data_IF_733042504020
#
_entry.id   IF_733042504020
#
_cell.length_a   1.000
_cell.length_b   1.000
_cell.length_c   1.000
_cell.angle_alpha   90.00
_cell.angle_beta   90.00
_cell.angle_gamma   90.00
#
_symmetry.space_group_name_H-M   'P 1'
#
loop_
_entity.id
_entity.type
_entity.pdbx_description
1 polymer ?
#
# COMPACT_ATOMS: atom_id res chain seq x y z
N UNK A 1 13.71 5.11 16.86
CA UNK A 1 13.76 3.78 16.44
C UNK A 1 12.47 2.95 16.90
N UNK A 2 11.83 2.54 15.81
CA UNK A 2 10.66 2.33 15.99
C UNK A 2 11.18 0.36 16.77
N UNK A 3 10.83 -0.26 17.62
CA UNK A 3 11.33 -2.01 18.27
C UNK A 3 11.19 -2.97 16.76
N UNK A 4 10.35 -2.62 15.76
CA UNK A 4 10.10 -3.53 14.45
C UNK A 4 11.14 -3.78 13.84
N UNK A 5 12.03 -2.75 14.10
CA UNK A 5 13.36 -2.29 12.98
C UNK A 5 14.63 -2.77 13.67
N UNK A 6 14.81 -3.07 15.08
CA UNK A 6 15.83 -3.53 15.92
C UNK A 6 16.82 -4.43 14.86
N UNK A 7 15.95 -5.84 14.55
CA UNK A 7 16.56 -7.24 14.55
C UNK A 7 17.13 -6.76 12.74
N UNK A 8 16.49 -5.70 12.05
CA UNK A 8 16.60 -6.00 10.49
C UNK A 8 17.50 -4.50 10.53
N UNK A 9 17.68 -3.82 11.57
CA UNK A 9 18.94 -2.66 11.17
C UNK A 9 20.07 -3.49 11.51
N UNK A 10 20.22 -3.73 12.77
CA UNK A 10 21.45 -5.28 13.12
C UNK A 10 22.22 -5.62 11.97
N UNK A 11 21.49 -6.70 11.12
CA UNK A 11 22.10 -6.86 9.57
C UNK A 11 22.30 -6.43 8.90
N UNK A 12 22.08 -4.73 8.93
CA UNK A 12 22.37 -3.85 7.61
C UNK A 12 24.43 -3.97 7.76
N UNK A 13 25.13 -3.53 6.49
CA UNK A 13 26.18 -2.81 6.84
C UNK A 13 26.32 -2.20 7.25
N UNK A 14 27.48 -1.78 7.82
CA UNK A 14 27.62 -0.44 8.91
C UNK A 14 27.72 0.92 8.51
N UNK A 15 28.08 1.02 7.24
CA UNK A 15 28.32 2.18 6.45
C UNK A 15 26.52 2.43 6.66
N UNK A 16 25.48 1.71 5.88
CA UNK A 16 24.80 2.08 6.02
C UNK A 16 23.96 1.98 7.03
N UNK A 17 24.03 0.89 8.41
CA UNK A 17 23.45 1.66 9.42
C UNK A 17 23.91 3.11 10.32
N UNK A 18 24.85 3.08 9.76
CA UNK A 18 25.57 4.86 10.13
C UNK A 18 24.55 5.95 9.46
N UNK A 19 24.04 5.74 8.08
CA UNK A 19 23.75 6.35 7.34
C UNK A 19 22.50 6.49 7.21
N UNK A 20 21.15 5.34 7.40
CA UNK A 20 20.19 5.41 8.00
C UNK A 20 19.72 5.62 9.50
N UNK A 21 20.79 5.43 9.90
CA UNK A 21 19.88 5.55 11.73
C UNK A 21 19.00 6.77 11.51
N UNK A 22 19.80 8.18 11.58
CA UNK A 22 18.77 9.12 11.63
C UNK A 22 17.27 8.88 11.00
N UNK A 23 17.50 8.47 9.85
CA UNK A 23 16.21 8.27 9.36
C UNK A 23 14.89 7.35 10.37
N UNK A 24 15.87 6.45 10.61
CA UNK A 24 14.76 5.50 11.35
C UNK A 24 14.51 5.82 12.97
N UNK A 25 15.72 7.11 13.22
CA UNK A 25 15.11 7.78 14.75
C UNK A 25 14.07 8.07 15.26
N UNK A 26 13.24 9.23 13.89
CA UNK A 26 12.08 9.57 14.10
C UNK A 26 11.32 8.67 14.48
N UNK A 27 10.36 9.01 15.31
CA UNK A 27 9.19 8.20 15.92
C UNK A 27 8.28 8.15 15.04
N UNK A 28 8.23 9.19 14.31
CA UNK A 28 7.20 9.23 13.14
C UNK A 28 7.50 8.66 11.80
N UNK A 29 8.40 7.87 11.65
CA UNK A 29 9.03 7.42 10.30
C UNK A 29 8.12 6.32 9.50
N UNK A 30 7.84 7.36 8.70
CA UNK A 30 7.04 6.54 7.91
C UNK A 30 6.98 5.72 6.74
N UNK A 31 7.68 4.88 6.96
CA UNK A 31 8.31 3.71 5.91
C UNK A 31 8.04 4.43 4.55
N UNK A 32 9.47 5.57 4.28
CA UNK A 32 9.22 5.94 3.30
C UNK A 32 10.24 6.81 3.58
N UNK A 33 11.10 6.84 1.96
CA UNK A 33 12.23 7.57 1.82
C UNK A 33 11.78 8.49 0.93
N UNK A 34 12.63 9.66 1.29
CA UNK A 34 12.37 10.92 0.17
C UNK A 34 13.63 10.53 -1.09
N UNK A 35 13.33 11.31 -1.92
CA UNK A 35 14.36 11.15 -2.71
C UNK A 35 15.94 11.46 -2.25
N UNK A 36 15.90 12.74 -1.71
CA UNK A 36 17.15 13.59 -0.74
C UNK A 36 17.93 12.67 -0.32
N UNK A 37 16.83 11.82 1.23
CA UNK A 37 17.23 10.88 1.61
C UNK A 37 18.29 9.43 0.80
N UNK A 38 17.61 9.46 -0.20
CA UNK A 38 18.02 7.80 -1.20
C UNK A 38 19.24 8.45 -1.28
N UNK A 39 18.91 9.76 -2.08
CA UNK A 39 20.65 10.65 -2.36
C UNK A 39 21.64 10.28 -1.35
N UNK A 40 21.40 10.65 -0.20
CA UNK A 40 22.50 10.46 0.86
C UNK A 40 22.68 9.47 1.08
N UNK A 41 22.20 8.11 1.27
CA UNK A 41 22.42 7.11 1.33
C UNK A 41 23.29 6.43 0.36
N UNK A 42 22.60 6.52 -1.30
CA UNK A 42 23.47 5.82 -2.09
C UNK A 42 25.28 6.52 -1.93
N UNK A 43 25.45 8.09 -1.29
CA UNK A 43 26.42 8.82 -1.43
C UNK A 43 26.78 7.85 0.00
N UNK A 44 26.67 7.36 0.84
CA UNK A 44 26.95 7.39 2.14
C UNK A 44 27.52 5.55 1.77
N UNK A 45 27.17 4.96 1.18
CA UNK A 45 27.46 3.70 0.98
C UNK A 45 28.13 3.10 -0.26
N UNK A 46 28.06 4.26 -1.05
CA UNK A 46 28.42 3.86 -2.73
C UNK A 46 27.85 2.99 -3.74
N UNK A 47 26.54 2.55 -2.99
CA UNK A 47 25.62 1.58 -3.41
C UNK A 47 24.67 2.59 -4.62
N UNK A 48 24.99 1.95 -5.67
CA UNK A 48 23.47 1.96 -6.79
C UNK A 48 21.87 1.94 -6.27
N UNK A 49 21.24 2.08 -6.72
CA UNK A 49 19.88 2.27 -6.57
C UNK A 49 19.20 0.99 -6.02
N UNK A 50 19.48 -0.08 -7.40
CA UNK A 50 19.26 -1.27 -7.12
C UNK A 50 19.69 -2.42 -5.88
N UNK A 51 20.82 -2.03 -5.97
CA UNK A 51 21.85 -2.47 -4.59
C UNK A 51 21.22 -2.18 -3.64
N UNK A 52 20.97 -0.75 -3.11
CA UNK A 52 20.74 -0.16 -1.76
C UNK A 52 19.19 -0.78 -1.60
N UNK A 53 18.19 -0.65 -2.94
CA UNK A 53 17.13 -1.24 -2.39
C UNK A 53 17.21 -2.91 -1.49
N UNK A 54 17.77 -3.68 -2.05
CA UNK A 54 18.00 -4.87 -1.97
C UNK A 54 18.59 -4.79 -0.70
N UNK A 55 19.26 -3.95 -0.34
CA UNK A 55 19.61 -3.90 1.50
C UNK A 55 18.81 -3.13 2.09
N UNK A 56 17.56 -2.23 1.67
CA UNK A 56 17.14 -2.01 2.19
C UNK A 56 15.32 -3.12 2.70
N UNK A 57 15.66 -4.31 1.83
CA UNK A 57 14.69 -4.76 2.13
C UNK A 57 14.13 -5.67 3.37
N UNK A 58 15.54 -5.87 4.23
CA UNK A 58 14.87 -6.16 5.65
C UNK A 58 14.12 -5.12 6.53
N UNK A 59 14.22 -4.17 6.12
CA UNK A 59 13.47 -2.80 6.76
C UNK A 59 12.44 -2.53 6.20
N UNK A 60 11.56 -2.63 5.15
CA UNK A 60 10.47 -2.95 4.39
C UNK A 60 10.05 -4.63 5.27
N UNK A 61 10.37 -5.48 5.07
CA UNK A 61 9.93 -6.94 5.33
C UNK A 61 9.38 -6.44 7.07
N UNK A 62 10.12 -5.95 7.80
CA UNK A 62 10.10 -5.75 9.28
C UNK A 62 8.66 -4.69 9.07
N UNK A 63 7.93 -3.85 8.20
CA UNK A 63 6.52 -3.63 8.65
C UNK A 63 5.74 -4.53 8.18
N UNK A 64 6.00 -5.87 8.15
CA UNK A 64 5.13 -6.84 7.68
C UNK A 64 4.09 -6.98 8.96
N UNK A 65 2.77 -7.93 9.03
CA UNK A 65 1.99 -8.14 10.24
C UNK A 65 1.64 -9.78 9.37
N UNK A 66 2.36 -10.79 9.34
CA UNK A 66 2.35 -11.86 8.71
C UNK A 66 1.57 -12.74 10.12
N UNK A 67 0.57 -12.00 10.79
CA UNK A 67 0.09 -13.01 11.77
C UNK A 67 -0.32 -14.33 11.63
N UNK A 68 -0.97 -14.74 10.81
CA UNK A 68 -0.89 -16.64 10.38
C UNK A 68 0.29 -16.84 9.29
N UNK A 69 0.75 -16.59 8.74
CA UNK A 69 2.14 -17.56 7.92
C UNK A 69 3.54 -17.01 8.88
N UNK A 70 3.24 -16.02 9.70
CA UNK A 70 5.01 -16.10 10.19
C UNK A 70 5.86 -15.84 9.03
N UNK A 71 5.35 -15.23 7.88
CA UNK A 71 6.20 -15.04 6.91
C UNK A 71 6.88 -14.03 6.08
N UNK A 72 7.57 -12.81 6.35
CA UNK A 72 7.71 -11.25 6.45
C UNK A 72 8.42 -11.28 5.14
N UNK A 73 7.32 -10.76 4.57
CA UNK A 73 7.46 -10.41 3.08
C UNK A 73 7.58 -8.81 2.66
N UNK A 74 8.65 -8.38 2.14
CA UNK A 74 9.50 -6.77 2.33
C UNK A 74 8.99 -6.20 0.65
N UNK A 75 8.87 -5.15 0.52
CA UNK A 75 8.66 -4.62 -1.10
C UNK A 75 9.28 -3.33 -0.59
N UNK A 76 9.41 -2.25 -2.02
CA UNK A 76 10.09 -1.47 -2.07
C UNK A 76 9.66 -0.38 -3.23
N UNK A 77 8.18 0.23 -3.98
CA UNK A 77 8.30 0.52 -4.42
C UNK A 77 8.97 2.18 -4.73
N UNK A 78 8.97 2.37 -6.15
CA UNK A 78 10.03 3.44 -6.42
C UNK A 78 9.65 4.39 -7.24
N UNK A 79 8.88 5.52 -6.71
CA UNK A 79 8.23 6.50 -7.30
C UNK A 79 8.79 7.16 -8.68
N UNK A 80 8.61 8.08 -9.44
CA UNK A 80 9.10 8.24 -10.53
C UNK A 80 9.50 10.16 -9.79
N UNK A 81 8.90 10.28 -8.96
CA UNK A 81 9.46 11.65 -8.08
C UNK A 81 10.95 11.46 -7.17
N UNK A 82 10.98 10.01 -7.28
CA UNK A 82 12.43 9.16 -6.34
C UNK A 82 12.22 9.05 -5.35
N UNK A 83 10.87 8.89 -4.62
CA UNK A 83 10.73 8.48 -3.26
C UNK A 83 10.49 7.50 -3.67
N UNK A 84 11.00 6.98 -1.95
CA UNK A 84 10.35 4.97 -1.96
C UNK A 84 9.42 4.80 -0.90
N UNK A 85 8.53 3.97 -1.55
CA UNK A 85 7.56 3.91 -0.26
C UNK A 85 8.04 2.01 -0.06
N UNK A 86 8.23 2.16 1.65
CA UNK A 86 8.06 0.57 2.05
C UNK A 86 6.81 -0.41 1.78
N UNK A 87 6.49 -1.55 1.46
CA UNK A 87 5.60 -2.47 1.99
C UNK A 87 5.92 -3.62 2.56
N UNK A 88 4.84 -3.76 3.26
CA UNK A 88 5.09 -5.15 3.69
C UNK A 88 3.41 -6.32 4.37
N UNK A 89 3.93 -7.91 3.84
CA UNK A 89 2.50 -8.22 4.10
C UNK A 89 1.71 -8.41 5.14
N UNK A 90 0.53 -8.24 4.99
CA UNK A 90 -0.44 -8.15 6.27
C UNK A 90 -1.58 -9.40 5.97
N UNK A 91 -1.56 -10.21 7.34
CA UNK A 91 -2.62 -10.99 7.32
C UNK A 91 -3.67 -10.75 8.40
N UNK A 92 -5.07 -11.85 8.70
CA UNK A 92 -6.04 -10.88 9.64
C UNK A 92 -6.48 -12.56 9.92
N UNK A 93 -5.98 -12.19 11.33
CA UNK A 93 -6.51 -13.33 11.87
C UNK A 93 -8.06 -13.46 12.20
N UNK A 94 -9.00 -14.26 12.19
CA UNK A 94 -9.93 -14.21 12.38
C UNK A 94 -10.87 -13.66 11.22
N UNK A 95 -10.32 -13.06 9.98
CA UNK A 95 -10.91 -12.93 8.61
C UNK A 95 -10.57 -14.23 7.78
N UNK A 96 -10.47 -14.06 6.47
CA UNK A 96 -10.58 -14.47 5.63
C UNK A 96 -9.45 -14.36 4.53
N UNK A 97 -8.82 -15.37 3.89
CA UNK A 97 -7.78 -15.11 2.88
C UNK A 97 -8.22 -13.87 1.60
N UNK A 98 -9.03 -13.72 2.00
CA UNK A 98 -9.76 -12.31 0.59
C UNK A 98 -8.71 -10.88 1.63
N UNK A 99 -8.76 -11.17 2.49
CA UNK A 99 -8.57 -9.71 3.52
C UNK A 99 -7.38 -9.33 3.37
N UNK A 100 -6.47 -10.61 2.64
CA UNK A 100 -4.67 -10.38 2.97
C UNK A 100 -4.28 -9.88 2.15
N UNK A 101 -3.14 -8.85 2.49
CA UNK A 101 -2.56 -7.90 1.67
C UNK A 101 -1.12 -7.90 1.51
N UNK A 102 -1.05 -8.37 -0.33
CA UNK A 102 0.48 -8.59 -0.14
C UNK A 102 1.62 -7.68 -0.28
N UNK A 103 2.78 -7.70 -0.19
CA UNK A 103 3.99 -7.17 0.19
C UNK A 103 3.65 -6.00 -0.78
N UNK A 104 3.63 -5.94 -2.42
CA UNK A 104 3.27 -5.51 -3.61
C UNK A 104 2.25 -4.48 -3.43
N UNK A 105 1.31 -5.05 -3.48
CA UNK A 105 0.28 -4.21 -2.85
C UNK A 105 0.24 -3.57 -2.21
N UNK A 106 1.16 -3.50 -1.15
CA UNK A 106 1.13 -2.75 0.50
C UNK A 106 1.80 -1.20 0.06
N UNK A 107 2.91 -1.92 -0.98
CA UNK A 107 4.22 -0.67 -1.22
C UNK A 107 3.70 -0.01 -2.40
N UNK A 108 2.70 -0.87 -3.10
CA UNK A 108 2.07 0.32 -4.36
C UNK A 108 0.88 0.95 -3.70
N UNK A 109 -0.10 0.42 -3.12
CA UNK A 109 -1.11 1.41 -2.45
C UNK A 109 -0.70 2.58 -1.46
N UNK A 110 0.71 2.37 -0.57
CA UNK A 110 1.16 3.28 0.07
C UNK A 110 2.03 4.47 -0.86
N UNK A 111 2.27 4.11 -1.60
CA UNK A 111 2.89 5.29 -2.82
C UNK A 111 1.62 5.85 -3.39
N UNK A 112 0.51 5.48 -3.85
CA UNK A 112 -0.52 5.87 -4.46
C UNK A 112 -1.56 6.57 -3.78
N UNK A 113 -1.66 6.32 -2.50
CA UNK A 113 -2.11 6.92 -1.59
C UNK A 113 -1.45 8.28 -0.68
N UNK A 114 -0.22 8.39 -1.34
CA UNK A 114 0.50 9.26 -0.97
C UNK A 114 0.74 9.78 -1.73
N UNK A 115 0.31 10.26 -3.00
CA UNK A 115 -0.09 10.76 -4.19
C UNK A 115 1.13 10.95 -5.05
N UNK A 116 2.12 9.95 -5.15
CA UNK A 116 2.80 9.25 -6.43
C UNK A 116 1.98 9.13 -7.77
N UNK A 117 2.62 9.92 -8.67
CA UNK A 117 1.65 9.22 -9.98
C UNK A 117 1.83 8.66 -10.83
N UNK A 118 3.40 7.71 -10.51
CA UNK A 118 3.39 6.32 -11.79
C UNK A 118 4.46 5.82 -10.75
N UNK A 119 4.89 4.27 -10.65
CA UNK A 119 6.01 4.24 -10.61
C UNK A 119 7.51 3.31 -11.66
N UNK A 120 8.29 4.17 -11.48
CA UNK A 120 9.71 3.30 -11.90
C UNK A 120 9.91 1.66 -11.83
N UNK A 121 9.83 1.19 -10.65
CA UNK A 121 9.93 0.17 -10.21
C UNK A 121 9.31 -0.14 -9.09
N UNK A 122 9.60 -1.72 -8.76
CA UNK A 122 9.69 -1.98 -7.82
C UNK A 122 11.01 -3.24 -7.61
N UNK A 123 10.93 -3.49 -6.03
CA UNK A 123 12.15 -4.66 -5.66
C UNK A 123 11.77 -5.11 -4.37
N UNK A 124 11.59 -6.66 -4.51
CA UNK A 124 11.10 -7.62 -3.54
C UNK A 124 11.80 -8.75 -3.10
N UNK A 125 11.69 -9.19 -2.31
CA UNK A 125 12.84 -10.42 -1.59
C UNK A 125 12.31 -11.81 -2.19
N UNK A 126 11.16 -11.80 -2.62
CA UNK A 126 10.90 -12.57 -3.25
C UNK A 126 9.80 -12.76 -4.61
N UNK A 127 10.09 -13.67 -5.49
CA UNK A 127 9.45 -13.57 -6.95
C UNK A 127 7.68 -13.40 -6.90
N UNK A 128 6.98 -12.22 -7.12
CA UNK A 128 5.80 -11.92 -7.37
C UNK A 128 4.85 -13.05 -7.72
N UNK A 129 4.20 -13.80 -6.89
CA UNK A 129 2.98 -13.95 -6.96
C UNK A 129 2.23 -14.19 -8.41
N UNK A 130 1.13 -14.82 -8.82
CA UNK A 130 0.11 -14.25 -9.71
C UNK A 130 -0.85 -13.20 -9.42
N UNK A 131 -1.11 -13.12 -8.59
CA UNK A 131 -1.75 -12.43 -7.59
C UNK A 131 -1.12 -11.24 -7.73
N UNK A 132 -0.45 -10.63 -7.44
CA UNK A 132 0.92 -9.72 -7.48
C UNK A 132 0.85 -8.86 -8.91
N UNK A 133 1.15 -9.68 -9.86
CA UNK A 133 1.50 -9.68 -11.02
C UNK A 133 0.19 -8.73 -11.84
N UNK A 134 -1.07 -9.84 -11.45
CA UNK A 134 -1.76 -9.08 -12.08
C UNK A 134 -2.75 -7.85 -11.66
N UNK A 135 -2.23 -7.94 -9.86
CA UNK A 135 -2.43 -6.38 -9.13
C UNK A 135 -1.63 -5.45 -10.19
N UNK A 136 -0.14 -5.51 -10.63
CA UNK A 136 0.61 -4.66 -11.14
C UNK A 136 0.74 -3.96 -12.25
N UNK A 137 -0.69 -5.29 -13.13
CA UNK A 137 -1.18 -4.83 -14.58
C UNK A 137 -1.92 -3.63 -14.91
N UNK A 138 -2.53 -3.04 -13.49
CA UNK A 138 -3.44 -2.33 -13.31
C UNK A 138 -2.92 -0.86 -13.56
N UNK A 139 -1.76 -0.63 -13.20
CA UNK A 139 -0.81 0.59 -12.61
C UNK A 139 -0.91 1.44 -14.09
N UNK A 140 -0.46 2.57 -14.36
CA UNK A 140 -0.28 3.47 -15.52
C UNK A 140 0.78 3.15 -16.10
N UNK A 141 2.32 2.59 -15.29
CA UNK A 141 3.21 2.29 -15.35
C UNK A 141 3.18 0.57 -16.77
N UNK A 142 1.80 0.09 -16.83
CA UNK A 142 1.33 -1.01 -17.29
C UNK A 142 2.75 -2.34 -17.24
N UNK A 143 3.03 -2.87 -18.19
CA UNK A 143 4.12 -4.26 -17.93
C UNK A 143 5.32 -3.52 -18.49
N UNK A 144 5.63 -2.23 -18.28
CA UNK A 144 6.74 -1.83 -18.33
C UNK A 144 7.43 -1.71 -17.19
N UNK A 145 6.74 -1.49 -15.94
CA UNK A 145 6.87 -1.46 -14.62
C UNK A 145 8.43 -2.75 -14.36
N UNK A 146 9.34 -1.64 -14.06
CA UNK A 146 10.37 -3.18 -13.46
C UNK A 146 10.28 -3.60 -12.67
N UNK A 147 10.47 -5.00 -12.41
CA UNK A 147 11.04 -5.63 -11.20
C UNK A 147 12.06 -6.28 -10.99
N UNK A 148 12.51 -5.77 -9.63
CA UNK A 148 13.84 -6.04 -9.24
C UNK A 148 13.91 -7.60 -7.96
N UNK A 149 14.66 -8.31 -7.91
CA UNK A 149 14.89 -9.58 -7.00
C UNK A 149 16.15 -9.82 -6.80
N UNK A 150 16.75 -9.91 -6.04
CA UNK A 150 17.78 -10.80 -5.71
C UNK A 150 18.68 -11.51 -6.02
N UNK A 151 19.47 -11.58 -6.67
CA UNK A 151 20.27 -12.50 -7.83
C UNK A 151 19.78 -12.89 -9.08
N UNK A 152 19.16 -11.81 -9.46
CA UNK A 152 18.50 -12.08 -10.65
C UNK A 152 18.79 -10.45 -11.23
N UNK A 153 18.64 -10.69 -13.23
CA UNK A 153 18.91 -9.85 -13.03
C UNK A 153 17.27 -8.86 -13.42
N UNK A 154 17.07 -7.21 -13.37
CA UNK A 154 15.98 -6.48 -13.91
C UNK A 154 15.07 -7.48 -14.74
N UNK A 155 13.75 -7.20 -14.62
CA UNK A 155 12.76 -7.77 -15.73
C UNK A 155 11.80 -6.26 -15.88
N UNK A 156 10.83 -6.79 -16.77
CA UNK A 156 9.76 -6.04 -16.99
C UNK A 156 8.77 -6.85 -15.95
N UNK A 157 7.77 -6.49 -16.06
CA UNK A 157 6.42 -6.98 -15.13
C UNK A 157 5.47 -7.81 -16.68
N UNK A 158 6.20 -7.35 -18.11
CA UNK A 158 5.74 -8.00 -19.47
C UNK A 158 6.75 -9.80 -19.46
N UNK A 159 7.66 -9.44 -18.74
CA UNK A 159 8.37 -10.95 -18.29
C UNK A 159 7.81 -11.62 -17.88
N UNK A 160 7.01 -11.62 -16.24
CA UNK A 160 6.31 -12.43 -15.22
C UNK A 160 5.46 -12.32 -15.72
N UNK A 161 4.21 -12.07 -16.97
CA UNK A 161 2.89 -11.60 -17.27
C UNK A 161 3.03 -11.99 -18.78
N UNK A 162 3.56 -13.10 -19.21
CA UNK A 162 3.26 -13.00 -20.51
C UNK A 162 1.86 -12.95 -21.06
N UNK A 163 1.37 -12.64 -22.11
CA UNK A 163 0.02 -12.73 -22.98
C UNK A 163 -1.37 -12.20 -22.08
N UNK A 164 -0.65 -11.13 -20.67
CA UNK A 164 -1.40 -10.92 -20.27
C UNK A 164 -2.47 -9.99 -20.54
N UNK A 165 -3.81 -10.56 -19.50
CA UNK A 165 -5.12 -9.95 -19.09
C UNK A 165 -5.04 -8.81 -18.18
N UNK A 166 -5.52 -7.67 -18.37
CA UNK A 166 -5.86 -6.31 -17.83
C UNK A 166 -6.89 -5.47 -18.32
N UNK A 167 -6.44 -4.05 -18.38
CA UNK A 167 -7.82 -2.87 -18.41
C UNK A 167 -7.79 -2.49 -19.78
N UNK A 168 -6.78 -2.59 -20.64
CA UNK A 168 -6.90 -3.07 -22.27
C UNK A 168 -7.69 -3.71 -22.69
N UNK A 169 -7.93 -4.61 -22.23
CA UNK A 169 -8.76 -5.93 -22.62
C UNK A 169 -10.42 -5.60 -22.56
N UNK A 170 -10.58 -4.65 -21.40
CA UNK A 170 -11.50 -3.92 -21.07
C UNK A 170 -11.93 -3.17 -21.27
N UNK A 171 -11.17 -1.87 -22.26
CA UNK A 171 -11.14 -0.83 -22.88
C UNK A 171 -11.13 -0.08 -21.90
N UNK A 172 -10.81 0.06 -20.82
CA UNK A 172 -10.36 0.75 -19.85
C UNK A 172 -9.21 2.07 -20.34
N UNK A 173 -9.69 3.00 -19.80
CA UNK A 173 -8.04 4.25 -20.20
C UNK A 173 -7.34 4.54 -19.22
N UNK A 174 -8.09 4.86 -18.19
CA UNK A 174 -7.83 5.76 -17.30
C UNK A 174 -7.28 4.63 -16.21
N UNK A 175 -5.60 4.54 -15.57
CA UNK A 175 -5.61 3.54 -15.25
C UNK A 175 -5.42 3.44 -14.07
N UNK A 176 -5.00 2.68 -12.49
CA UNK A 176 -4.97 2.81 -11.11
C UNK A 176 -3.35 3.47 -11.41
N UNK A 177 -3.16 4.75 -10.48
CA UNK A 177 -2.56 5.97 -10.49
C UNK A 177 -2.66 6.98 -11.18
N UNK A 178 -3.53 6.73 -12.33
CA UNK A 178 -3.69 8.44 -12.70
C UNK A 178 -4.69 8.93 -11.82
N UNK A 179 -4.92 10.24 -12.22
CA UNK A 179 -5.80 11.29 -11.27
C UNK A 179 -6.91 10.93 -11.71
N UNK A 180 -7.53 11.09 -10.55
CA UNK A 180 -9.43 10.91 -10.64
C UNK A 180 -9.83 11.32 -9.53
N UNK A 181 -10.92 12.15 -9.80
CA UNK A 181 -11.66 12.60 -8.74
C UNK A 181 -13.14 12.43 -8.93
N UNK A 182 -13.78 11.94 -8.57
CA UNK A 182 -15.47 11.41 -8.83
C UNK A 182 -16.45 12.91 -8.11
N UNK A 183 -16.08 13.88 -7.40
CA UNK A 183 -16.47 14.74 -7.16
C UNK A 183 -17.70 14.58 -6.36
N UNK A 184 -17.99 13.54 -5.17
CA UNK A 184 -18.68 13.91 -4.11
C UNK A 184 -18.26 15.36 -3.12
N UNK A 185 -19.31 15.49 -3.25
CA UNK A 185 -19.40 16.68 -1.91
C UNK A 185 -18.62 16.56 -0.41
N UNK A 186 -17.90 17.31 0.16
CA UNK A 186 -17.22 17.07 1.35
C UNK A 186 -18.65 17.69 2.50
N UNK A 187 -18.39 16.61 3.66
CA UNK A 187 -19.67 16.70 4.81
C UNK A 187 -19.27 16.15 5.79
N UNK A 188 -20.04 16.16 6.88
CA UNK A 188 -19.64 15.71 8.20
C UNK A 188 -18.10 16.47 8.62
N UNK A 189 -18.19 15.63 9.76
CA UNK A 189 -16.72 15.79 10.80
C UNK A 189 -15.22 15.22 9.73
N UNK A 190 -14.41 15.72 10.10
CA UNK A 190 -13.11 15.34 9.82
C UNK A 190 -12.85 14.01 8.74
N UNK A 191 -13.23 12.80 10.28
CA UNK A 191 -13.10 11.70 9.86
C UNK A 191 -14.13 11.36 8.52
N UNK A 192 -15.46 11.77 8.60
CA UNK A 192 -16.23 11.28 7.07
C UNK A 192 -16.05 12.35 6.25
N UNK A 193 -15.32 13.25 6.19
CA UNK A 193 -15.13 14.33 4.80
C UNK A 193 -13.20 13.06 4.77
N UNK A 194 -12.55 12.93 5.34
CA UNK A 194 -11.35 12.08 4.99
C UNK A 194 -11.73 10.68 4.05
N UNK A 195 -12.46 9.87 4.30
CA UNK A 195 -13.63 8.69 4.06
C UNK A 195 -14.19 9.27 2.83
N UNK A 196 -14.77 10.27 2.18
CA UNK A 196 -15.32 11.25 1.18
C UNK A 196 -14.21 11.43 0.22
N UNK A 197 -13.30 12.28 0.42
CA UNK A 197 -12.17 12.36 -0.10
C UNK A 197 -11.16 11.09 -0.62
N UNK A 198 -11.07 9.95 0.26
CA UNK A 198 -10.70 8.50 -0.38
C UNK A 198 -12.03 7.86 -1.48
N UNK A 199 -13.07 7.88 -1.00
CA UNK A 199 -13.62 7.49 -2.24
C UNK A 199 -13.57 8.46 -3.45
N UNK A 200 -13.74 9.79 -3.47
CA UNK A 200 -13.49 10.64 -4.69
C UNK A 200 -12.12 10.00 -5.73
N UNK A 201 -11.24 9.56 -5.21
CA UNK A 201 -9.75 9.40 -5.45
C UNK A 201 -9.70 7.82 -6.22
N UNK A 202 -11.03 7.12 -5.21
CA UNK A 202 -10.97 5.83 -5.61
C UNK A 202 -10.56 5.01 -7.16
N UNK A 203 -10.46 4.29 -7.38
CA UNK A 203 -9.88 3.70 -8.96
C UNK A 203 -10.96 2.41 -9.14
N UNK A 204 -12.44 2.82 -9.60
CA UNK A 204 -13.39 1.48 -9.73
C UNK A 204 -14.43 1.90 -11.37
N UNK A 205 -13.37 1.46 -12.08
CA UNK A 205 -13.75 1.97 -13.68
C UNK A 205 -14.52 0.26 -13.86
N UNK A 206 -14.48 -0.61 -13.22
CA UNK A 206 -15.61 -1.94 -13.67
C UNK A 206 -17.06 -1.82 -12.73
N UNK A 207 -16.98 -1.72 -11.35
CA UNK A 207 -18.42 -2.10 -11.38
C UNK A 207 -18.91 -0.11 -10.69
N UNK A 208 -18.07 0.34 -10.86
CA UNK A 208 -18.24 2.29 -10.92
C UNK A 208 -19.20 1.86 -9.20
N UNK A 209 -18.58 1.27 -8.11
CA UNK A 209 -18.62 1.62 -6.98
C UNK A 209 -17.81 2.19 -6.38
N UNK A 210 -18.21 3.79 -6.10
CA UNK A 210 -16.65 4.08 -5.51
C UNK A 210 -16.88 4.12 -4.25
N UNK A 211 -15.67 4.40 -3.41
CA UNK A 211 -15.46 3.88 -1.93
C UNK A 211 -14.37 4.40 -1.28
N UNK A 212 -14.71 4.56 0.02
CA UNK A 212 -13.01 5.13 0.83
C UNK A 212 -13.13 4.82 2.37
N UNK A 213 -12.43 4.32 3.16
CA UNK A 213 -12.54 4.48 4.46
C UNK A 213 -11.64 5.58 5.10
N UNK A 214 -11.96 6.12 6.18
CA UNK A 214 -11.00 6.59 7.50
C UNK A 214 -11.22 5.98 8.27
N UNK A 215 -10.01 5.83 8.98
CA UNK A 215 -10.01 5.44 10.72
C UNK A 215 -9.01 6.44 11.52
N UNK A 216 -9.89 6.96 12.56
CA UNK A 216 -9.56 7.71 13.66
C UNK A 216 -8.73 7.34 14.37
N UNK A 217 -7.87 7.58 15.16
CA UNK A 217 -6.69 6.96 16.33
C UNK A 217 -6.67 7.30 17.79
N UNK A 218 -6.31 6.76 18.89
CA UNK A 218 -6.77 7.30 20.01
C UNK A 218 -5.99 9.51 19.91
N UNK A 219 -4.71 9.52 18.94
CA UNK A 219 -4.36 10.96 19.30
C UNK A 219 -4.66 11.46 18.18
N UNK A 220 -6.06 11.21 17.76
CA UNK A 220 -6.93 12.09 16.52
C UNK A 220 -6.12 11.77 14.96
N UNK A 221 -5.01 10.76 15.16
CA UNK A 221 -4.34 10.51 13.55
C UNK A 221 -5.42 10.30 12.93
N UNK A 222 -5.45 10.39 11.72
CA UNK A 222 -6.48 10.11 10.83
C UNK A 222 -5.60 9.10 9.52
N UNK A 223 -6.07 7.38 9.15
CA UNK A 223 -5.50 6.95 7.97
C UNK A 223 -6.68 6.94 7.13
N UNK A 224 -6.38 7.02 5.79
CA UNK A 224 -7.74 6.42 5.04
C UNK A 224 -7.06 5.84 3.69
N UNK A 225 -8.06 5.00 3.19
CA UNK A 225 -7.58 4.27 1.78
C UNK A 225 -8.30 4.39 1.19
N UNK A 226 -8.36 4.39 -0.45
CA UNK A 226 -9.07 4.49 -1.31
C UNK A 226 -9.70 2.80 -2.12
N UNK A 227 -10.64 2.99 -2.43
CA UNK A 227 -11.20 1.39 -3.27
C UNK A 227 -10.29 1.64 -4.50
N UNK A 228 -9.31 0.39 -4.48
CA UNK A 228 -8.53 -0.06 -6.25
C UNK A 228 -9.06 -1.15 -6.75
N UNK A 229 -9.83 -1.31 -7.62
CA UNK A 229 -10.16 -2.37 -8.84
C UNK A 229 -9.43 -2.85 -9.45
N UNK A 230 -9.53 -3.73 -10.04
CA UNK A 230 -8.50 -4.58 -10.74
C UNK A 230 -8.98 -5.39 -11.92
N UNK A 231 -9.03 -5.67 -13.21
CA UNK A 231 -9.16 -6.13 -14.19
C UNK A 231 -10.15 -7.69 -13.90
N UNK A 232 -8.92 -8.19 -13.26
CA UNK A 232 -8.68 -9.77 -13.23
C UNK A 232 -9.69 -10.03 -11.54
N UNK A 233 -10.77 -8.78 -11.54
CA UNK A 233 -11.53 -8.51 -10.38
C UNK A 233 -11.13 -8.85 -8.75
N UNK A 234 -10.53 -10.19 -8.60
CA UNK A 234 -10.23 -10.84 -7.35
C UNK A 234 -8.67 -10.11 -6.82
N UNK A 235 -8.26 -9.67 -7.53
CA UNK A 235 -7.17 -8.86 -7.18
C UNK A 235 -6.94 -7.32 -6.23
N UNK A 236 -8.29 -6.95 -6.34
CA UNK A 236 -8.69 -5.58 -6.17
C UNK A 236 -8.32 -5.28 -4.79
N UNK A 237 -8.14 -4.20 -4.54
CA UNK A 237 -7.31 -3.90 -2.81
C UNK A 237 -8.83 -2.96 -2.50
N UNK A 238 -9.58 -3.88 -1.24
CA UNK A 238 -10.90 -3.21 -0.64
C UNK A 238 -10.46 -1.84 0.02
N UNK A 239 -10.34 -0.45 0.38
CA UNK A 239 -10.51 0.35 0.74
C UNK A 239 -9.98 0.62 2.35
N UNK A 240 -10.36 -0.74 3.02
CA UNK A 240 -9.95 -0.73 4.65
C UNK A 240 -8.53 -1.08 4.53
N UNK A 241 -7.58 -2.14 3.62
CA UNK A 241 -7.37 -2.37 3.44
C UNK A 241 -5.76 -1.54 3.66
N UNK A 242 -6.45 -0.30 2.22
CA UNK A 242 -5.49 0.86 2.51
C UNK A 242 -5.21 1.70 3.24
N UNK A 243 -6.23 1.55 4.01
CA UNK A 243 -6.32 2.55 5.30
C UNK A 243 -5.23 1.41 6.62
N UNK A 244 -5.53 0.36 6.99
CA UNK A 244 -4.53 -0.16 7.88
C UNK A 244 -3.17 -0.32 7.23
N UNK A 245 -2.80 -0.45 5.82
CA UNK A 245 -1.82 -0.32 5.30
C UNK A 245 -1.17 0.71 5.51
N UNK A 246 -1.57 1.99 5.37
CA UNK A 246 -1.06 3.02 5.92
C UNK A 246 -0.52 3.42 7.25
N UNK A 247 -1.17 3.01 8.32
CA UNK A 247 -1.60 3.04 9.83
C UNK A 247 0.04 2.05 10.00
N UNK A 248 -0.38 0.48 9.27
CA UNK A 248 0.73 -0.12 10.05
C UNK A 248 1.82 0.39 9.57
N UNK A 249 2.32 0.89 8.44
CA UNK A 249 3.15 1.43 7.76
C UNK A 249 3.69 2.74 8.51
N UNK A 250 2.84 3.64 9.37
CA UNK A 250 3.38 4.40 10.12
C UNK A 250 3.80 3.78 11.61
N UNK A 251 3.69 2.62 12.12
CA UNK A 251 4.08 2.36 13.06
C UNK A 251 3.13 2.07 14.54
N UNK A 252 1.72 2.21 13.78
CA UNK A 252 0.43 2.00 14.96
C UNK A 252 -0.06 0.70 14.79
N UNK A 253 -0.53 0.21 15.77
CA UNK A 253 -1.41 -1.03 15.96
C UNK A 253 -2.79 -0.73 15.85
N UNK A 254 -3.28 -1.72 15.46
CA UNK A 254 -4.90 -1.85 15.05
C UNK A 254 -5.74 -1.58 16.71
N UNK A 255 -5.06 -1.89 17.99
CA UNK A 255 -5.99 -1.49 19.09
C UNK A 255 -6.28 0.16 19.33
N UNK A 256 -4.68 0.67 18.06
CA UNK A 256 -5.20 2.30 18.70
C UNK A 256 -6.43 2.84 17.79
N UNK A 257 -6.64 2.15 17.04
CA UNK A 257 -8.22 2.19 16.22
C UNK A 257 -9.65 3.18 17.29
N UNK A 258 -10.31 4.07 17.51
CA UNK A 258 -10.81 4.52 17.89
C UNK A 258 -12.60 4.05 17.43
N UNK A 259 -12.24 5.01 15.93
CA UNK A 259 -13.48 5.33 15.19
C UNK A 259 -12.89 5.06 13.66
N UNK A 260 -14.08 4.16 13.00
CA UNK A 260 -13.91 4.03 11.85
C UNK A 260 -15.06 4.66 10.29
N UNK A 261 -14.85 5.21 9.93
CA UNK A 261 -15.76 5.40 8.76
C UNK A 261 -15.95 4.86 6.99
N UNK A 262 -16.54 4.14 6.77
CA UNK A 262 -16.73 3.79 5.16
C UNK A 262 -17.51 4.48 4.69
N UNK A 263 -17.00 5.45 3.97
CA UNK A 263 -17.84 6.47 2.22
C UNK A 263 -18.20 5.45 0.90
N UNK A 264 -19.07 5.42 0.70
CA UNK A 264 -19.91 4.28 -0.49
C UNK A 264 -21.17 4.59 -0.90
N UNK A 265 -21.67 4.16 -1.98
CA UNK A 265 -22.78 4.44 -2.42
C UNK A 265 -23.99 3.38 -1.86
N UNK A 266 -25.29 3.78 -2.16
CA UNK A 266 -26.12 2.72 -0.92
C UNK A 266 -26.51 1.74 -2.11
N UNK A 267 -26.81 2.18 -3.79
CA UNK A 267 -27.28 1.61 -4.53
C UNK A 267 -26.03 0.92 -5.62
N UNK A 268 -25.25 1.33 -5.07
CA UNK A 268 -24.09 0.29 -5.83
C UNK A 268 -23.93 -0.87 -5.89
N UNK A 269 -23.26 -1.53 -7.55
CA UNK A 269 -23.26 -3.13 -7.70
C UNK A 269 -22.32 -4.05 -6.38
N UNK A 270 -21.41 -3.00 -5.89
CA UNK A 270 -20.60 -4.04 -5.11
C UNK A 270 -20.80 -2.53 -3.78
N UNK A 271 -20.59 -3.91 -2.36
CA UNK A 271 -20.87 -3.10 -1.29
C UNK A 271 -19.67 -3.56 -0.38
N UNK A 272 -18.54 -2.70 0.34
CA UNK A 272 -17.97 -3.24 0.63
C UNK A 272 -18.37 -3.26 2.69
N UNK A 273 -19.44 -2.99 2.97
CA UNK A 273 -19.86 -2.68 4.40
C UNK A 273 -19.54 -3.71 5.21
N UNK A 274 -20.45 -4.88 4.91
CA UNK A 274 -19.79 -5.88 5.39
C UNK A 274 -18.38 -6.88 5.35
N UNK A 275 -17.72 -6.61 4.30
CA UNK A 275 -16.53 -6.73 4.95
C UNK A 275 -15.57 -6.62 5.76
N UNK A 276 -15.81 -4.95 5.51
CA UNK A 276 -15.16 -3.73 6.39
C UNK A 276 -15.85 -3.48 7.99
N UNK A 277 -16.87 -3.75 8.11
CA UNK A 277 -17.65 -4.28 9.64
C UNK A 277 -16.64 -5.88 9.97
N UNK A 278 -16.97 -6.52 9.30
CA UNK A 278 -15.98 -7.75 9.73
C UNK A 278 -14.70 -7.88 10.17
N UNK A 279 -14.20 -7.44 9.11
CA UNK A 279 -12.53 -7.12 9.04
C UNK A 279 -12.36 -6.65 10.32
N UNK A 280 -12.96 -4.86 10.88
CA UNK A 280 -12.58 -3.98 11.69
C UNK A 280 -12.93 -4.73 12.82
N UNK A 281 -13.93 -5.50 13.21
CA UNK A 281 -14.47 -6.43 14.34
C UNK A 281 -13.29 -7.08 14.76
N UNK A 282 -13.24 -8.29 13.67
CA UNK A 282 -11.69 -8.84 14.10
C UNK A 282 -10.54 -8.53 14.39
N UNK A 283 -10.32 -7.50 13.98
CA UNK A 283 -9.26 -6.14 14.82
C UNK A 283 -9.53 -5.58 16.29
N UNK A 284 -10.47 -5.90 16.42
CA UNK A 284 -11.11 -4.88 18.13
C UNK A 284 -12.07 -4.08 17.86
N UNK A 285 -12.54 -3.43 16.63
CA UNK A 285 -12.80 -1.92 16.09
C UNK A 285 -14.57 -2.14 16.64
N UNK A 286 -14.79 -1.42 17.01
CA UNK A 286 -16.38 -1.92 17.40
C UNK A 286 -17.18 -0.41 16.89
N UNK A 287 -16.33 0.92 16.81
CA UNK A 287 -17.54 1.74 16.20
C UNK A 287 -16.84 2.32 14.82
N UNK A 288 -18.08 1.59 13.83
CA UNK A 288 -18.12 1.71 12.00
C UNK A 288 -18.82 2.16 12.33
N UNK A 289 -19.03 3.45 11.34
CA UNK A 289 -20.49 4.22 10.69
C UNK A 289 -20.10 4.22 9.16
N UNK A 290 -21.31 4.14 8.37
CA UNK A 290 -21.06 4.31 6.91
C UNK A 290 -21.99 5.62 6.53
N UNK A 291 -21.03 6.84 5.58
CA UNK A 291 -21.31 7.33 5.20
C UNK A 291 -21.84 7.49 3.60
N UNK A 292 -23.13 7.68 3.48
CA UNK A 292 -23.66 7.62 2.07
C UNK A 292 -22.97 8.77 1.28
N UNK A 293 -22.96 8.17 -0.26
CA UNK A 293 -22.01 9.04 -1.17
C UNK A 293 -23.24 9.25 -2.34
N UNK A 294 -24.22 10.20 -2.64
CA UNK A 294 -25.20 10.91 -3.28
C UNK A 294 -24.63 11.33 -5.06
#
# INVERSE_FOLDING_TARGET
MHPRFQSAFSQLPADLQTAIAPVLADAHFSAMLSAGQVSSLRSATGLDEDALAFALLPLAAACARADLSHFNVGAIARGISGTWYFGGNMEFLGATMQQTVHAEQSAISHAWLRGEKALAAITVNYTPCGHCRQFMNELNSGLALRINLPGRAPHTLKDYLPDAFGPKDLDIKTLLMDEQNHGYPLEGDALTQAAIKAANRSHTPYSKSPSGVALELADGTIFSGSYAENAAFNPTLPPLQGALNLLSLHGYDYPAITRAMLAERADAPLIQWDATVATLKALGCQNIDRVLLG
#
